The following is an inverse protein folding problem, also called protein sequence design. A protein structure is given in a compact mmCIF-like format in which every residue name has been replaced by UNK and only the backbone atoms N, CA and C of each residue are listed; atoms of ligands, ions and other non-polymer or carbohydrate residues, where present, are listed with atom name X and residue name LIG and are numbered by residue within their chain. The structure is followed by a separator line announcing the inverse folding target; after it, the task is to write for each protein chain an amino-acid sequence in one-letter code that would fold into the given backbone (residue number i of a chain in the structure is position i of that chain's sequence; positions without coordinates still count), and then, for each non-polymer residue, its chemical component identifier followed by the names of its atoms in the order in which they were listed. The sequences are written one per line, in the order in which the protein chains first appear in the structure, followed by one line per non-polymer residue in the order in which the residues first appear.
data_IF_701566617192
#
_entry.id   IF_701566617192
#
_cell.length_a   1.000
_cell.length_b   1.000
_cell.length_c   1.000
_cell.angle_alpha   90.00
_cell.angle_beta   90.00
_cell.angle_gamma   90.00
#
_symmetry.space_group_name_H-M   'P 1'
#
loop_
_entity.id
_entity.type
_entity.pdbx_description
1 polymer ?
#
# COMPACT_ATOMS: atom_id res chain seq x y z
N UNK A 1 -3.76 -7.05 -8.03
CA UNK A 1 -3.59 -6.09 -7.39
C UNK A 1 -4.27 -6.11 -6.19
N UNK A 2 -3.30 -5.26 -4.81
CA UNK A 2 -3.84 -5.51 -3.65
C UNK A 2 -4.76 -4.29 -3.31
N UNK A 3 -5.31 -4.14 -2.13
CA UNK A 3 -5.68 -2.65 -1.99
C UNK A 3 -5.02 -2.13 -0.94
N UNK A 4 -5.05 -0.85 -1.11
CA UNK A 4 -4.14 0.25 -0.60
C UNK A 4 -4.56 0.68 0.72
N UNK A 5 -4.06 0.24 1.62
CA UNK A 5 -4.34 0.92 2.93
C UNK A 5 -2.39 1.41 3.36
N UNK A 6 -2.18 2.99 2.89
CA UNK A 6 -1.21 2.94 3.51
C UNK A 6 0.11 3.24 2.01
N UNK A 7 0.16 4.51 1.84
CA UNK A 7 1.82 4.71 1.29
C UNK A 7 2.84 4.02 1.87
N UNK A 8 3.38 2.84 1.98
CA UNK A 8 4.23 2.27 2.52
C UNK A 8 4.56 2.12 1.04
N UNK A 9 6.57 2.59 0.76
CA UNK A 9 7.26 2.67 -0.49
C UNK A 9 7.37 0.61 -0.89
N UNK A 10 6.82 0.34 -0.40
CA UNK A 10 6.94 -1.42 -0.73
C UNK A 10 5.75 -1.83 -0.85
N UNK A 11 5.01 -1.23 -1.17
CA UNK A 11 3.36 -1.87 -1.59
C UNK A 11 3.64 -1.69 -3.76
N UNK A 12 4.64 -1.74 -4.03
CA UNK A 12 4.44 -1.47 -5.59
C UNK A 12 6.02 -2.55 -5.66
N UNK A 13 6.78 -3.00 -4.89
CA UNK A 13 7.41 -3.70 -5.11
C UNK A 13 6.72 -5.31 -6.07
N UNK A 14 7.79 -5.33 -6.99
CA UNK A 14 7.68 -6.79 -7.96
C UNK A 14 8.14 -7.87 -7.34
N UNK A 15 7.31 -8.62 -6.93
CA UNK A 15 8.24 -10.00 -6.15
C UNK A 15 8.22 -11.00 -7.24
N UNK A 16 9.10 -11.98 -6.92
CA UNK A 16 9.05 -13.15 -8.20
C UNK A 16 7.92 -13.82 -7.66
N UNK A 17 7.41 -14.73 -8.83
CA UNK A 17 6.46 -15.57 -8.79
C UNK A 17 6.81 -17.22 -8.08
N UNK A 18 8.10 -17.61 -8.63
CA UNK A 18 8.89 -18.37 -8.79
C UNK A 18 8.42 -19.44 -9.88
N UNK A 19 7.63 -18.87 -10.72
CA UNK A 19 7.23 -19.86 -11.60
C UNK A 19 7.12 -18.98 -12.95
N UNK A 20 7.49 -19.96 -14.40
CA UNK A 20 7.08 -19.30 -15.70
C UNK A 20 5.86 -18.96 -15.52
N UNK A 21 5.68 -18.56 -17.14
CA UNK A 21 4.28 -18.04 -17.17
C UNK A 21 3.68 -19.16 -17.65
N UNK A 22 2.04 -18.99 -17.32
CA UNK A 22 1.67 -20.80 -16.83
C UNK A 22 1.35 -21.05 -18.40
N UNK A 23 1.13 -20.62 -19.46
CA UNK A 23 0.32 -21.23 -20.59
C UNK A 23 2.25 -22.28 -21.19
N UNK A 24 3.21 -20.89 -21.28
CA UNK A 24 4.34 -21.64 -21.61
C UNK A 24 5.28 -22.52 -20.61
N UNK A 25 4.84 -22.57 -19.25
CA UNK A 25 5.60 -23.47 -18.62
C UNK A 25 4.74 -24.68 -18.72
N UNK A 26 3.61 -25.09 -19.06
CA UNK A 26 2.22 -26.03 -19.53
C UNK A 26 3.03 -26.64 -20.36
N UNK A 27 3.19 -26.13 -21.75
CA UNK A 27 3.84 -26.68 -22.59
C UNK A 27 4.82 -27.24 -22.79
N UNK A 28 5.94 -26.57 -22.16
CA UNK A 28 7.05 -27.40 -21.70
C UNK A 28 6.68 -28.52 -20.53
N UNK A 29 5.92 -28.75 -19.99
CA UNK A 29 5.73 -29.79 -19.25
C UNK A 29 4.92 -30.73 -19.99
N UNK A 30 3.76 -30.73 -20.56
CA UNK A 30 3.46 -31.63 -21.27
C UNK A 30 3.71 -32.01 -22.73
N UNK A 31 5.01 -31.72 -22.91
CA UNK A 31 6.09 -32.24 -23.90
C UNK A 31 7.62 -32.54 -23.44
N UNK A 32 7.36 -32.59 -22.16
CA UNK A 32 8.59 -32.92 -21.41
C UNK A 32 9.75 -32.35 -21.64
N UNK A 33 9.25 -31.02 -22.02
CA UNK A 33 10.56 -30.10 -22.23
C UNK A 33 10.69 -29.13 -20.77
N UNK A 34 11.59 -28.17 -20.14
CA UNK A 34 11.52 -27.23 -19.29
C UNK A 34 11.60 -26.39 -19.87
N UNK A 35 10.41 -25.27 -18.83
CA UNK A 35 10.70 -23.37 -18.72
C UNK A 35 11.76 -23.18 -17.91
N UNK A 36 12.60 -22.70 -18.57
CA UNK A 36 13.75 -21.71 -17.82
C UNK A 36 13.45 -20.58 -17.59
N UNK A 37 12.87 -19.69 -16.37
CA UNK A 37 12.75 -18.36 -16.37
C UNK A 37 14.02 -17.82 -15.77
N UNK A 38 14.55 -16.97 -16.79
CA UNK A 38 15.99 -16.33 -16.18
C UNK A 38 15.79 -14.79 -15.91
N UNK A 39 16.47 -15.21 -14.70
CA UNK A 39 16.31 -13.58 -14.27
C UNK A 39 18.19 -13.58 -13.25
N UNK A 40 18.78 -12.41 -13.47
CA UNK A 40 19.88 -12.27 -13.08
C UNK A 40 19.76 -12.86 -11.33
N UNK A 41 19.12 -12.49 -11.11
CA UNK A 41 19.23 -12.14 -9.44
C UNK A 41 18.47 -14.04 -8.78
N UNK A 42 18.08 -14.96 -9.56
CA UNK A 42 17.42 -15.65 -9.09
C UNK A 42 18.09 -16.80 -8.40
N UNK A 43 19.07 -16.71 -8.15
CA UNK A 43 20.22 -17.42 -7.20
C UNK A 43 20.13 -16.78 -5.41
N UNK A 44 19.84 -15.09 -6.00
CA UNK A 44 19.68 -14.43 -4.32
C UNK A 44 18.60 -15.02 -4.00
N UNK A 45 18.59 -15.39 -2.20
CA UNK A 45 17.59 -15.48 -1.46
C UNK A 45 16.93 -13.89 -0.92
N UNK A 46 15.68 -13.54 -0.92
CA UNK A 46 15.12 -12.33 -0.45
C UNK A 46 15.56 -10.95 -1.28
N UNK A 47 15.27 -9.88 -0.43
CA UNK A 47 15.53 -8.70 -1.30
C UNK A 47 16.56 -8.16 -2.01
N UNK A 48 16.33 -7.85 -3.14
CA UNK A 48 17.19 -7.50 -3.79
C UNK A 48 17.24 -5.62 -3.81
N UNK A 49 18.28 -5.25 -4.02
CA UNK A 49 18.39 -3.17 -3.92
C UNK A 49 18.79 -3.57 -5.65
N UNK A 50 18.67 -1.69 -5.48
CA UNK A 50 19.05 -1.73 -6.95
C UNK A 50 20.44 -1.77 -7.86
N UNK A 51 21.43 -1.45 -6.73
CA UNK A 51 22.57 -1.60 -6.54
C UNK A 51 23.17 -3.08 -7.31
N UNK A 52 22.15 -3.75 -7.03
CA UNK A 52 22.32 -5.53 -7.22
C UNK A 52 21.31 -5.83 -8.12
N UNK A 53 20.67 -4.85 -9.01
CA UNK A 53 20.09 -5.54 -9.89
C UNK A 53 21.38 -5.16 -11.22
N UNK A 54 21.10 -5.96 -11.94
CA UNK A 54 22.20 -5.59 -13.08
C UNK A 54 21.18 -4.89 -14.61
N UNK A 55 22.43 -3.77 -15.00
CA UNK A 55 21.19 -3.68 -15.81
C UNK A 55 20.41 -3.49 -17.19
N UNK A 56 19.22 -3.06 -17.39
CA UNK A 56 18.01 -3.73 -18.17
C UNK A 56 17.43 -5.05 -17.52
N UNK A 57 17.81 -5.22 -16.81
CA UNK A 57 16.88 -6.50 -15.69
C UNK A 57 15.64 -6.21 -15.23
N UNK A 58 14.44 -6.78 -14.65
CA UNK A 58 13.45 -6.26 -14.61
C UNK A 58 13.68 -6.13 -13.34
N UNK A 59 12.62 -5.51 -12.13
CA UNK A 59 12.79 -4.42 -11.59
C UNK A 59 12.12 -5.23 -10.54
N UNK A 60 12.45 -6.95 -10.15
CA UNK A 60 12.19 -7.65 -9.13
C UNK A 60 12.99 -7.52 -8.06
N UNK A 61 12.06 -7.33 -6.59
CA UNK A 61 12.45 -7.20 -5.54
C UNK A 61 13.00 -8.37 -4.73
N UNK A 62 12.06 -9.27 -4.70
CA UNK A 62 11.79 -10.18 -4.25
C UNK A 62 12.32 -11.77 -4.52
N UNK A 63 12.90 -12.59 -4.42
CA UNK A 63 13.24 -14.13 -5.01
C UNK A 63 12.93 -14.75 -4.02
N UNK A 64 12.55 -16.41 -4.12
CA UNK A 64 12.66 -17.49 -2.93
C UNK A 64 13.05 -18.31 -4.11
N UNK A 65 13.42 -19.67 -3.12
CA UNK A 65 14.21 -20.53 -3.13
C UNK A 65 13.57 -21.68 -3.75
N UNK A 66 13.73 -21.63 -4.75
CA UNK A 66 12.99 -22.44 -5.88
C UNK A 66 13.09 -23.78 -5.37
N UNK A 67 13.94 -24.57 -4.71
CA UNK A 67 13.52 -25.96 -4.46
C UNK A 67 12.29 -25.93 -2.68
N UNK A 68 12.01 -24.93 -2.08
CA UNK A 68 10.81 -25.08 -1.12
C UNK A 68 9.71 -24.37 -2.21
N UNK A 69 10.02 -23.99 -3.81
CA UNK A 69 8.31 -23.88 -4.34
C UNK A 69 8.12 -25.22 -4.91
N UNK A 70 8.68 -26.20 -5.17
CA UNK A 70 8.58 -27.69 -5.80
C UNK A 70 7.16 -27.98 -5.63
N UNK A 71 6.61 -28.09 -4.54
CA UNK A 71 5.25 -28.24 -4.29
C UNK A 71 4.23 -27.37 -4.20
N UNK A 72 4.99 -26.26 -4.85
CA UNK A 72 3.68 -25.10 -4.70
C UNK A 72 3.78 -25.06 -6.83
N UNK A 73 3.87 -25.44 -7.19
CA UNK A 73 3.92 -25.95 -8.71
C UNK A 73 1.97 -25.45 -9.27
N UNK A 74 1.82 -24.55 -10.70
CA UNK A 74 1.07 -24.59 -10.87
C UNK A 74 0.37 -25.82 -11.69
N UNK A 75 -0.84 -26.14 -11.37
CA UNK A 75 -1.51 -27.72 -11.80
C UNK A 75 -1.64 -27.35 -13.72
N UNK A 76 -0.60 -27.69 -13.82
CA UNK A 76 -0.46 -27.78 -14.90
C UNK A 76 -1.67 -28.92 -16.43
N UNK A 77 -2.88 -28.74 -15.78
CA UNK A 77 -4.05 -29.66 -16.66
C UNK A 77 -4.28 -29.08 -17.83
N UNK A 78 -5.20 -29.70 -18.45
CA UNK A 78 -5.95 -28.81 -19.68
C UNK A 78 -7.17 -28.02 -18.57
N UNK A 79 -8.07 -27.27 -19.48
CA UNK A 79 -8.64 -25.94 -19.05
C UNK A 79 -9.86 -26.89 -18.24
N UNK A 80 -10.47 -27.80 -19.24
CA UNK A 80 -11.28 -28.79 -18.50
C UNK A 80 -11.45 -29.58 -17.18
N UNK A 81 -10.35 -30.05 -17.14
CA UNK A 81 -9.46 -30.73 -15.70
C UNK A 81 -9.58 -29.70 -14.77
N UNK A 82 -8.79 -28.70 -14.72
CA UNK A 82 -8.98 -27.40 -13.81
C UNK A 82 -9.95 -26.90 -13.32
N UNK A 83 -11.12 -26.87 -14.10
CA UNK A 83 -12.69 -26.49 -13.95
C UNK A 83 -12.95 -27.19 -13.42
N UNK A 84 -12.99 -28.44 -13.35
CA UNK A 84 -13.26 -29.68 -12.74
C UNK A 84 -12.72 -29.75 -11.57
N UNK A 85 -11.55 -29.72 -11.66
CA UNK A 85 -10.70 -29.60 -10.03
C UNK A 85 -10.83 -28.55 -8.90
N UNK A 86 -11.86 -27.47 -9.74
CA UNK A 86 -12.17 -26.09 -9.01
C UNK A 86 -13.25 -26.26 -8.53
N UNK A 87 -14.61 -27.00 -9.46
CA UNK A 87 -15.66 -27.30 -8.95
C UNK A 87 -15.91 -28.19 -7.87
N UNK A 88 -15.21 -29.21 -8.04
CA UNK A 88 -14.81 -30.08 -6.99
C UNK A 88 -14.46 -29.98 -5.87
N UNK A 89 -14.13 -28.69 -5.22
CA UNK A 89 -13.83 -28.02 -4.11
C UNK A 89 -14.72 -26.45 -3.75
N UNK A 90 -15.13 -26.38 -3.36
CA UNK A 90 -15.89 -25.46 -2.80
C UNK A 90 -14.81 -24.01 -2.22
N UNK A 91 -13.61 -24.22 -1.49
CA UNK A 91 -12.76 -23.14 -1.00
C UNK A 91 -11.53 -23.08 -2.79
N UNK A 92 -11.75 -23.66 -3.35
CA UNK A 92 -10.59 -23.18 -4.52
C UNK A 92 -11.75 -22.49 -5.67
N UNK A 93 -12.61 -22.90 -5.14
CA UNK A 93 -14.40 -22.22 -6.45
C UNK A 93 -14.50 -20.84 -5.36
N UNK A 94 -14.67 -20.78 -4.32
CA UNK A 94 -14.73 -19.36 -3.35
C UNK A 94 -13.32 -18.82 -3.44
N UNK A 95 -12.28 -19.20 -3.97
CA UNK A 95 -10.74 -18.24 -4.09
C UNK A 95 -10.76 -17.46 -5.01
N UNK A 96 -11.27 -18.53 -6.50
CA UNK A 96 -10.88 -17.88 -8.05
C UNK A 96 -12.30 -17.40 -8.06
N UNK A 97 -13.33 -16.80 -7.37
CA UNK A 97 -14.62 -16.09 -7.61
C UNK A 97 -14.01 -14.66 -6.73
N UNK A 98 -13.45 -14.72 -5.92
CA UNK A 98 -12.91 -13.71 -5.12
C UNK A 98 -12.05 -13.11 -5.40
N UNK A 99 -11.11 -13.54 -6.57
CA UNK A 99 -9.82 -12.74 -6.95
C UNK A 99 -10.37 -12.51 -8.41
N UNK A 100 -11.47 -12.89 -9.16
CA UNK A 100 -12.35 -12.43 -10.13
C UNK A 100 -12.62 -10.95 -9.40
N UNK A 101 -13.54 -10.86 -8.59
CA UNK A 101 -13.86 -9.76 -7.30
C UNK A 101 -12.93 -8.80 -7.21
N UNK A 102 -11.82 -8.93 -7.11
CA UNK A 102 -11.04 -7.91 -6.82
C UNK A 102 -10.01 -7.25 -7.79
N UNK A 103 -10.46 -7.89 -9.25
CA UNK A 103 -9.89 -7.11 -10.40
C UNK A 103 -10.80 -5.77 -11.10
N UNK A 104 -11.61 -4.96 -9.76
CA UNK A 104 -12.07 -4.16 -10.50
C UNK A 104 -12.09 -2.86 -9.55
N UNK A 105 -10.98 -1.92 -9.65
CA UNK A 105 -10.70 -0.57 -9.53
C UNK A 105 -10.34 -0.58 -8.54
N UNK A 106 -8.77 -0.30 -8.06
CA UNK A 106 -8.23 0.34 -6.58
C UNK A 106 -8.80 0.97 -5.85
N UNK A 107 -8.75 0.20 -4.88
CA UNK A 107 -9.23 1.42 -3.54
C UNK A 107 -8.50 2.72 -3.45
N UNK A 108 -9.45 3.50 -3.39
CA UNK A 108 -9.13 4.87 -2.97
C UNK A 108 -8.18 5.04 -1.73
N UNK A 109 -7.02 5.17 -1.32
CA UNK A 109 -6.45 5.32 0.12
C UNK A 109 -7.61 6.26 0.78
N UNK A 110 -7.52 6.08 2.53
CA UNK A 110 -8.35 6.81 2.95
C UNK A 110 -7.83 7.98 3.39
N UNK A 111 -8.88 9.04 3.33
CA UNK A 111 -7.96 10.17 3.83
C UNK A 111 -7.65 10.10 5.54
N UNK A 112 -6.57 10.61 6.06
CA UNK A 112 -6.26 10.51 7.41
C UNK A 112 -5.98 11.65 8.24
N UNK A 113 -5.74 13.07 7.25
CA UNK A 113 -5.27 14.13 8.03
C UNK A 113 -6.76 15.16 7.47
N UNK A 114 -7.20 15.47 8.75
CA UNK A 114 -8.82 16.18 9.51
C UNK A 114 -7.82 17.52 9.51
N UNK A 115 -7.76 18.80 9.16
CA UNK A 115 -7.70 20.23 9.64
C UNK A 115 -8.54 20.95 9.79
N UNK A 116 -8.69 21.37 11.29
CA UNK A 116 -9.47 22.10 12.17
C UNK A 116 -9.62 23.23 11.95
N UNK A 117 -10.16 24.09 10.59
CA UNK A 117 -10.35 25.56 10.32
C UNK A 117 -11.58 25.82 11.21
N UNK A 118 -12.69 25.02 10.80
CA UNK A 118 -14.34 24.83 11.54
C UNK A 118 -14.86 23.89 11.99
N UNK A 119 -15.64 24.28 12.78
CA UNK A 119 -16.38 22.83 12.92
C UNK A 119 -17.29 22.20 12.29
N UNK A 120 -17.80 23.29 11.87
CA UNK A 120 -18.62 22.74 10.13
C UNK A 120 -17.78 22.05 9.04
N UNK A 121 -16.44 22.48 8.98
CA UNK A 121 -15.45 21.96 7.77
C UNK A 121 -15.16 21.01 8.46
N UNK A 122 -14.88 20.73 9.82
CA UNK A 122 -14.40 19.45 10.39
C UNK A 122 -15.30 18.25 9.87
N UNK A 123 -16.20 18.61 10.26
CA UNK A 123 -17.61 17.96 10.46
C UNK A 123 -18.14 17.08 8.91
N UNK A 124 -17.66 18.14 7.77
CA UNK A 124 -18.06 17.40 6.51
C UNK A 124 -16.95 16.62 5.67
N UNK A 125 -15.62 16.99 6.38
CA UNK A 125 -14.33 16.31 6.14
C UNK A 125 -14.64 14.76 6.23
N UNK A 126 -15.20 14.82 7.44
CA UNK A 126 -14.80 13.56 8.29
C UNK A 126 -16.34 12.77 7.78
N UNK A 127 -17.69 13.35 7.27
CA UNK A 127 -18.29 13.20 6.93
C UNK A 127 -17.80 12.44 4.87
N UNK A 128 -16.99 12.95 4.30
CA UNK A 128 -16.81 13.35 2.94
C UNK A 128 -15.83 11.26 3.37
N UNK A 129 -15.04 11.21 4.33
CA UNK A 129 -14.09 10.33 4.90
C UNK A 129 -15.02 9.23 5.01
N UNK A 130 -15.98 9.40 5.50
CA UNK A 130 -16.94 8.47 6.07
C UNK A 130 -18.09 7.51 4.44
N UNK A 131 -17.80 8.60 3.82
CA UNK A 131 -18.63 8.09 2.40
C UNK A 131 -17.56 7.17 1.70
N UNK A 132 -16.35 7.39 1.62
CA UNK A 132 -15.59 6.49 0.63
C UNK A 132 -15.30 5.27 1.47
N UNK A 133 -15.06 4.92 2.54
CA UNK A 133 -14.72 4.18 3.32
C UNK A 133 -16.60 3.44 3.39
N UNK A 134 -17.72 3.91 3.19
CA UNK A 134 -19.10 3.16 3.21
C UNK A 134 -18.93 2.67 1.78
N UNK A 135 -18.78 3.45 0.60
CA UNK A 135 -18.55 2.51 -1.13
C UNK A 135 -17.86 1.32 -1.04
N UNK A 136 -16.89 1.03 0.35
CA UNK A 136 -16.05 0.02 0.00
C UNK A 136 -16.61 -1.79 0.82
N UNK A 137 -17.36 -0.84 1.59
CA UNK A 137 -17.57 -2.26 2.87
C UNK A 137 -18.15 -2.96 2.21
N UNK A 138 -19.67 -3.04 1.35
CA UNK A 138 -20.04 -4.30 0.69
C UNK A 138 -19.17 -4.73 -0.16
N UNK A 139 -18.23 -4.36 -0.99
CA UNK A 139 -17.32 -5.09 -1.69
C UNK A 139 -16.63 -6.16 -0.39
N UNK A 140 -16.52 -5.47 0.45
CA UNK A 140 -15.35 -6.54 0.98
C UNK A 140 -16.33 -7.80 2.06
N UNK A 141 -17.38 -7.49 2.30
CA UNK A 141 -18.40 -8.62 2.86
C UNK A 141 -19.25 -9.20 1.75
N UNK A 142 -19.54 -8.91 0.43
CA UNK A 142 -19.14 -10.19 -0.53
C UNK A 142 -18.09 -11.08 -0.82
N UNK A 143 -16.92 -10.56 -0.86
CA UNK A 143 -15.56 -11.62 -0.71
C UNK A 143 -15.51 -12.32 0.35
N UNK A 144 -15.75 -11.42 1.21
CA UNK A 144 -15.73 -12.47 2.84
C UNK A 144 -16.26 -13.44 2.71
N UNK A 145 -18.18 -12.93 2.36
CA UNK A 145 -19.09 -14.02 2.32
C UNK A 145 -18.97 -15.09 1.30
N UNK A 146 -17.99 -14.77 0.10
CA UNK A 146 -17.75 -16.13 -1.01
C UNK A 146 -16.64 -16.62 -0.26
N UNK A 147 -15.60 -16.28 0.15
CA UNK A 147 -14.67 -17.02 0.90
C UNK A 147 -15.41 -17.66 2.35
N UNK A 148 -16.13 -17.61 3.20
CA UNK A 148 -16.84 -18.08 4.20
C UNK A 148 -17.49 -19.10 3.84
N UNK A 149 -18.18 -19.36 2.44
CA UNK A 149 -18.77 -20.56 1.87
C UNK A 149 -17.87 -21.78 1.50
N UNK A 150 -16.81 -21.22 1.62
CA UNK A 150 -15.67 -22.16 0.73
C UNK A 150 -14.84 -22.73 2.28
N UNK A 151 -15.04 -21.80 3.12
CA UNK A 151 -14.35 -22.65 4.19
C UNK A 151 -14.13 -24.30 4.67
N UNK A 152 -15.44 -24.62 4.67
CA UNK A 152 -15.75 -26.11 4.99
C UNK A 152 -14.54 -27.31 4.21
N UNK A 153 -14.26 -27.06 3.04
CA UNK A 153 -14.06 -27.76 1.35
C UNK A 153 -12.09 -27.38 2.28
N UNK A 154 -11.95 -26.08 2.95
CA UNK A 154 -10.45 -25.85 3.18
C UNK A 154 -9.27 -27.29 3.16
N UNK A 155 -9.82 -28.07 4.02
CA UNK A 155 -8.81 -29.17 4.79
C UNK A 155 -8.76 -30.24 3.69
N UNK A 156 -9.88 -30.39 2.64
CA UNK A 156 -9.90 -31.21 1.70
C UNK A 156 -9.01 -30.77 0.59
N UNK A 157 -8.68 -29.75 0.40
CA UNK A 157 -7.13 -29.36 -0.69
C UNK A 157 -6.16 -30.26 -0.33
N UNK A 158 -6.11 -30.78 -0.99
CA UNK A 158 -4.28 -31.60 -0.81
C UNK A 158 -3.32 -30.59 -1.40
N UNK A 159 -3.19 -29.14 -2.70
CA UNK A 159 -2.33 -29.05 -3.06
C UNK A 159 -1.88 -27.60 -2.07
N UNK A 160 -0.46 -27.58 -1.64
CA UNK A 160 0.09 -26.78 -1.04
C UNK A 160 -0.48 -24.68 -1.02
N UNK A 161 0.28 -24.86 -3.04
CA UNK A 161 -0.49 -23.82 -3.36
C UNK A 161 -1.97 -22.74 -3.10
N UNK A 162 -2.82 -24.13 -3.43
CA UNK A 162 -4.44 -23.79 -3.53
C UNK A 162 -4.84 -23.12 -1.24
N UNK A 163 -4.06 -24.24 -0.15
CA UNK A 163 -4.09 -23.97 1.02
C UNK A 163 -3.58 -22.67 1.14
N UNK A 164 -2.54 -22.09 1.10
CA UNK A 164 -1.61 -21.23 1.04
C UNK A 164 -2.39 -19.69 0.77
N UNK A 165 -2.53 -19.49 -0.67
CA UNK A 165 -3.90 -18.94 -1.24
C UNK A 165 -5.07 -18.60 -0.81
N UNK A 166 -5.75 -19.78 0.11
CA UNK A 166 -7.00 -19.73 0.81
C UNK A 166 -6.89 -19.11 1.99
N UNK A 167 -5.84 -19.55 2.91
CA UNK A 167 -5.70 -18.66 4.23
C UNK A 167 -5.15 -17.68 3.89
N UNK A 168 -3.91 -16.89 2.99
CA UNK A 168 -3.73 -16.06 3.26
C UNK A 168 -4.51 -14.56 2.33
N UNK A 169 -6.10 -15.48 1.38
CA UNK A 169 -7.06 -14.66 1.13
C UNK A 169 -8.10 -14.56 2.20
N UNK A 170 -8.15 -14.94 3.02
CA UNK A 170 -9.00 -15.29 3.88
C UNK A 170 -8.43 -14.22 5.56
N UNK A 171 -7.16 -14.45 5.35
CA UNK A 171 -6.49 -13.44 6.52
C UNK A 171 -6.26 -11.82 6.01
N UNK A 172 -6.14 -11.95 4.81
CA UNK A 172 -6.04 -10.42 4.35
C UNK A 172 -7.53 -9.93 4.38
N UNK A 173 -8.78 -10.48 3.96
CA UNK A 173 -9.79 -9.54 3.90
C UNK A 173 -10.39 -9.42 5.08
N UNK A 174 -9.77 -10.48 5.80
CA UNK A 174 -10.53 -9.89 7.19
C UNK A 174 -9.56 -8.91 7.69
N UNK A 175 -8.26 -8.79 7.90
CA UNK A 175 -7.73 -7.62 7.98
C UNK A 175 -7.96 -6.38 7.40
N UNK A 176 -8.41 -6.14 5.99
CA UNK A 176 -9.18 -5.35 5.45
C UNK A 176 -10.61 -4.80 6.58
N UNK A 177 -11.27 -6.18 5.84
CA UNK A 177 -12.53 -5.65 7.25
C UNK A 177 -12.50 -5.15 8.29
N UNK A 178 -11.04 -5.60 9.06
CA UNK A 178 -10.97 -5.02 10.31
C UNK A 178 -10.91 -3.57 10.30
N UNK A 179 -10.01 -3.03 9.22
CA UNK A 179 -9.21 -1.82 9.05
C UNK A 179 -10.61 -0.68 8.56
N UNK A 180 -11.48 -1.10 8.05
CA UNK A 180 -12.77 -0.25 7.32
C UNK A 180 -13.47 0.23 8.22
N UNK A 181 -13.84 -1.17 9.34
CA UNK A 181 -14.58 -0.80 9.90
C UNK A 181 -13.85 -0.18 11.40
N UNK A 182 -12.83 -0.44 11.55
CA UNK A 182 -12.57 0.55 12.36
C UNK A 182 -12.04 1.92 12.67
N UNK A 183 -11.78 2.42 10.85
CA UNK A 183 -11.65 3.74 10.57
C UNK A 183 -12.89 4.17 10.53
N UNK A 184 -14.59 3.32 10.05
CA UNK A 184 -15.70 4.08 10.14
C UNK A 184 -15.76 4.40 11.36
N UNK A 185 -15.49 3.65 12.79
CA UNK A 185 -15.91 3.60 14.11
C UNK A 185 -15.19 5.12 14.44
N UNK A 186 -14.04 5.07 14.44
CA UNK A 186 -12.89 6.35 14.73
C UNK A 186 -13.42 7.62 14.14
N UNK A 187 -14.03 7.40 12.86
CA UNK A 187 -14.81 8.75 12.31
C UNK A 187 -15.77 9.10 13.36
N UNK A 188 -16.76 8.23 13.51
CA UNK A 188 -18.10 8.32 13.75
C UNK A 188 -17.55 8.43 15.01
N UNK A 189 -16.98 8.36 16.10
CA UNK A 189 -16.24 9.00 17.60
C UNK A 189 -15.71 10.29 17.00
N UNK A 190 -14.98 10.52 15.88
CA UNK A 190 -14.67 12.06 16.35
C UNK A 190 -15.86 12.97 15.71
N UNK A 191 -16.99 12.93 15.74
CA UNK A 191 -18.07 13.13 14.94
C UNK A 191 -19.11 13.57 16.37
N UNK A 192 -18.89 12.79 17.17
CA UNK A 192 -19.71 12.96 18.73
C UNK A 192 -18.84 14.17 19.47
N UNK A 193 -17.60 14.37 19.01
CA UNK A 193 -17.10 15.48 19.43
C UNK A 193 -15.42 14.97 20.17
N UNK A 194 -14.73 15.81 19.22
CA UNK A 194 -12.98 15.64 19.62
C UNK A 194 -12.29 17.07 20.15
N UNK A 195 -11.77 17.13 20.99
CA UNK A 195 -11.31 18.60 21.84
C UNK A 195 -9.63 18.13 21.74
N UNK A 196 -8.90 19.37 20.98
CA UNK A 196 -7.23 18.86 21.06
C UNK A 196 -6.52 18.89 23.20
N UNK A 197 -5.76 18.09 22.70
CA UNK A 197 -5.24 18.26 23.88
C UNK A 197 -4.02 19.00 24.11
N UNK A 198 -3.74 19.07 22.94
CA UNK A 198 -2.49 20.65 23.04
C UNK A 198 -3.20 21.94 22.47
N UNK A 199 -2.96 22.82 23.16
CA UNK A 199 -3.67 24.19 22.91
C UNK A 199 -2.88 24.49 21.26
N UNK A 200 -2.10 24.38 20.89
CA UNK A 200 -1.03 24.56 19.45
C UNK A 200 -1.36 23.54 18.38
N UNK A 201 -2.08 22.21 18.95
CA UNK A 201 -2.32 21.34 17.47
C UNK A 201 -4.42 22.00 16.79
N UNK A 202 -3.75 22.25 15.53
CA UNK A 202 -4.99 22.92 14.36
C UNK A 202 -5.64 21.12 13.72
N UNK A 203 -4.70 20.36 13.88
CA UNK A 203 -5.01 19.16 12.84
C UNK A 203 -5.14 18.03 13.56
N UNK A 204 -5.95 17.41 13.17
CA UNK A 204 -6.08 15.74 13.63
C UNK A 204 -5.92 14.77 12.73
N UNK A 205 -4.82 13.90 13.46
CA UNK A 205 -4.27 12.96 12.03
C UNK A 205 -4.84 11.30 12.67
N UNK A 206 -4.98 10.53 12.00
CA UNK A 206 -5.55 9.40 12.02
C UNK A 206 -4.09 8.18 11.47
N UNK A 207 -3.76 7.69 12.67
CA UNK A 207 -2.44 7.13 12.53
C UNK A 207 -2.91 5.40 12.61
N UNK A 208 -2.53 4.46 11.96
CA UNK A 208 -2.29 3.19 12.09
C UNK A 208 -2.03 2.75 13.81
N UNK A 209 -2.58 1.73 14.47
CA UNK A 209 -2.45 1.42 15.58
C UNK A 209 -2.48 -0.31 15.89
N UNK A 210 -1.77 -0.79 16.55
CA UNK A 210 -2.14 -2.05 17.06
C UNK A 210 -3.48 -2.33 17.70
N UNK A 211 -3.51 -1.53 18.58
CA UNK A 211 -4.42 -1.66 19.31
C UNK A 211 -6.16 -1.51 18.68
N UNK A 212 -6.42 -2.16 18.44
CA UNK A 212 -8.12 -2.65 18.03
C UNK A 212 -9.21 -2.41 19.29
N UNK A 213 -9.40 -1.24 19.89
CA UNK A 213 -10.54 -1.23 21.08
C UNK A 213 -11.57 -0.41 20.38
N UNK A 214 -12.29 -1.31 19.85
CA UNK A 214 -13.15 -0.50 18.63
C UNK A 214 -14.51 -1.28 18.49
N UNK A 215 -14.99 -2.38 19.29
CA UNK A 215 -16.14 -3.28 19.29
C UNK A 215 -15.45 -4.49 19.58
N UNK A 216 -16.29 -5.40 19.95
CA UNK A 216 -16.28 -6.81 20.36
C UNK A 216 -16.41 -7.90 19.30
N UNK A 217 -16.75 -7.80 18.08
CA UNK A 217 -17.12 -7.63 16.96
C UNK A 217 -15.45 -7.97 15.96
N UNK A 218 -14.85 -6.95 16.16
CA UNK A 218 -13.77 -5.75 15.27
C UNK A 218 -12.80 -6.72 15.64
N UNK A 219 -12.49 -6.76 17.13
CA UNK A 219 -11.52 -7.33 17.73
C UNK A 219 -11.91 -9.25 17.61
N UNK A 220 -12.46 -10.14 17.48
CA UNK A 220 -12.91 -11.09 16.92
C UNK A 220 -12.29 -11.39 15.70
N UNK A 221 -13.05 -10.45 14.49
CA UNK A 221 -11.74 -10.33 13.82
C UNK A 221 -10.99 -10.41 13.14
N UNK A 222 -10.09 -8.91 14.21
CA UNK A 222 -8.92 -9.01 13.98
C UNK A 222 -7.99 -9.97 14.56
N UNK A 223 -8.43 -10.93 15.52
CA UNK A 223 -8.04 -12.30 16.20
C UNK A 223 -7.68 -13.31 14.84
N UNK A 224 -9.07 -13.49 14.32
CA UNK A 224 -8.82 -14.13 13.57
C UNK A 224 -7.74 -14.02 11.74
N UNK A 225 -7.84 -12.79 11.92
CA UNK A 225 -7.34 -12.36 10.85
C UNK A 225 -5.68 -13.14 11.20
N UNK A 226 -4.99 -12.88 12.33
CA UNK A 226 -3.71 -12.90 12.84
C UNK A 226 -3.59 -14.14 12.79
N UNK A 227 -5.24 -15.09 13.02
CA UNK A 227 -4.84 -16.36 13.13
C UNK A 227 -4.57 -16.95 11.76
N UNK A 228 -5.26 -16.59 10.68
CA UNK A 228 -5.05 -17.22 9.44
C UNK A 228 -3.44 -16.68 8.96
N UNK A 229 -3.35 -15.27 9.04
CA UNK A 229 -1.92 -14.93 8.88
C UNK A 229 -0.46 -15.76 8.84
N UNK A 230 -0.74 -16.02 10.85
CA UNK A 230 0.14 -16.83 11.37
C UNK A 230 0.41 -17.99 10.76
N UNK A 231 -0.50 -19.02 10.77
CA UNK A 231 -0.85 -20.31 9.73
C UNK A 231 -0.42 -19.99 8.76
N UNK A 232 -0.30 -18.97 7.86
CA UNK A 232 0.35 -18.98 6.41
C UNK A 232 2.04 -18.86 6.50
N UNK A 233 2.24 -18.12 7.53
CA UNK A 233 3.50 -18.03 8.03
C UNK A 233 4.43 -19.32 8.48
N UNK A 234 3.88 -20.47 9.36
CA UNK A 234 4.46 -21.11 9.60
C UNK A 234 3.94 -22.57 9.18
N UNK A 235 3.22 -22.55 8.48
CA UNK A 235 3.32 -23.71 7.33
C UNK A 235 3.53 -23.24 6.08
N UNK A 236 3.96 -22.39 5.31
CA UNK A 236 4.46 -22.24 4.30
C UNK A 236 5.75 -21.26 4.17
N UNK A 237 6.60 -21.56 5.12
CA UNK A 237 7.81 -20.46 5.34
C UNK A 237 8.46 -20.51 4.02
N UNK A 238 9.35 -19.27 3.75
CA UNK A 238 9.72 -19.22 2.55
C UNK A 238 9.35 -18.94 1.39
N UNK A 239 8.21 -18.87 1.42
CA UNK A 239 7.06 -18.70 0.17
C UNK A 239 6.60 -17.79 -0.58
N UNK A 240 6.63 -17.04 -1.55
CA UNK A 240 5.98 -15.65 -1.29
C UNK A 240 4.49 -15.80 -0.64
N UNK A 241 3.85 -16.61 -0.18
CA UNK A 241 2.75 -16.69 0.57
C UNK A 241 3.02 -16.00 2.11
N UNK A 242 4.15 -16.94 2.68
CA UNK A 242 4.33 -16.59 3.60
C UNK A 242 4.80 -15.03 3.84
N UNK A 243 5.66 -14.54 3.02
CA UNK A 243 5.97 -12.88 2.82
C UNK A 243 5.13 -12.06 2.48
N UNK A 244 4.15 -11.85 1.64
CA UNK A 244 2.88 -11.76 1.91
C UNK A 244 2.16 -11.44 3.16
N UNK A 245 1.99 -12.87 3.92
CA UNK A 245 1.40 -13.11 4.96
C UNK A 245 2.46 -12.25 6.43
N UNK A 246 3.36 -12.62 6.21
CA UNK A 246 3.92 -11.13 7.29
C UNK A 246 4.01 -9.76 6.78
N UNK A 247 4.19 -9.86 6.15
CA UNK A 247 3.81 -7.74 4.94
C UNK A 247 2.40 -7.67 6.02
N UNK A 248 1.49 -8.42 5.85
CA UNK A 248 0.25 -7.51 6.49
C UNK A 248 -0.33 -8.24 7.78
N UNK A 249 0.81 -9.15 8.00
CA UNK A 249 0.79 -8.85 9.76
C UNK A 249 1.43 -7.82 10.39
N UNK A 250 2.38 -7.56 9.93
CA UNK A 250 2.90 -6.01 10.44
C UNK A 250 2.36 -5.05 10.25
N UNK A 251 1.08 -4.81 9.12
CA UNK A 251 0.75 -3.59 9.48
C UNK A 251 -0.58 -4.03 10.41
N UNK A 252 -0.66 -2.39 11.16
CA UNK A 252 -1.73 -2.52 12.31
C UNK A 252 -3.16 -2.56 11.69
N UNK A 253 -3.64 -3.03 12.49
CA UNK A 253 -5.12 -3.45 12.20
C UNK A 253 -6.51 -2.28 12.70
N UNK A 254 -5.71 -1.25 13.30
CA UNK A 254 -6.42 -0.11 14.12
C UNK A 254 -6.37 1.21 13.95
N UNK A 255 -6.67 2.13 14.44
CA UNK A 255 -6.16 3.77 14.32
C UNK A 255 -6.66 4.14 15.69
N UNK A 256 -5.66 5.04 15.86
CA UNK A 256 -5.99 6.11 16.68
C UNK A 256 -5.77 7.56 16.34
N UNK A 257 -6.01 8.33 16.68
CA UNK A 257 -6.19 9.87 16.67
C UNK A 257 -4.93 10.34 17.13
N UNK A 258 -4.03 11.42 16.40
CA UNK A 258 -2.88 11.85 17.28
C UNK A 258 -3.21 13.22 16.86
N UNK A 259 -2.75 14.26 17.15
CA UNK A 259 -2.75 15.57 17.09
C UNK A 259 -1.36 16.50 16.34
N UNK A 260 -1.54 17.01 15.55
CA UNK A 260 -0.35 17.77 14.79
C UNK A 260 -0.55 19.21 14.87
N UNK A 261 0.30 19.93 14.02
CA UNK A 261 0.07 21.65 13.87
C UNK A 261 0.94 21.30 12.89
N UNK A 262 -0.08 22.23 11.67
CA UNK A 262 -0.06 22.45 9.95
C UNK A 262 0.08 23.86 9.70
N UNK A 263 -0.23 24.73 11.01
CA UNK A 263 -0.24 26.03 10.84
C UNK A 263 -1.16 26.95 10.24
N UNK A 264 -2.56 26.25 9.74
CA UNK A 264 -3.54 26.46 8.71
C UNK A 264 -4.44 27.45 9.77
N UNK A 265 -4.28 27.15 10.66
CA UNK A 265 -4.54 27.90 12.05
C UNK A 265 -3.74 29.36 12.17
N UNK A 266 -2.28 29.80 11.98
CA UNK A 266 -1.66 30.51 12.13
C UNK A 266 -2.08 32.00 11.00
N UNK A 267 -1.87 33.26 12.06
CA UNK A 267 -1.61 34.48 11.59
C UNK A 267 -0.95 34.50 10.27
N UNK A 268 -1.44 35.23 9.57
CA UNK A 268 -0.69 35.56 8.68
C UNK A 268 0.30 36.34 8.39
N UNK A 269 1.65 35.75 8.63
CA UNK A 269 3.26 36.35 8.36
C UNK A 269 2.97 37.65 8.22
N UNK A 270 3.15 38.73 9.09
CA UNK A 270 3.41 40.05 9.09
C UNK A 270 3.95 40.69 7.51
N UNK A 271 3.53 40.98 6.75
CA UNK A 271 4.26 41.48 5.58
C UNK A 271 5.29 42.24 6.26
N UNK A 272 6.97 41.66 5.75
CA UNK A 272 7.97 43.01 5.89
C UNK A 272 7.28 43.85 6.02
N UNK A 273 8.00 45.08 6.20
CA UNK A 273 7.14 46.49 6.19
C UNK A 273 7.33 46.68 4.90
N UNK A 274 7.24 47.32 4.36
CA UNK A 274 7.32 47.20 2.58
C UNK A 274 8.61 48.49 2.57
N UNK A 275 9.60 48.28 2.50
CA UNK A 275 11.30 49.16 2.72
C UNK A 275 10.97 49.71 0.79
N UNK A 276 9.96 50.82 0.82
CA UNK A 276 10.14 51.64 -0.18
C UNK A 276 11.17 52.12 -0.30
N UNK A 277 12.61 51.98 0.35
CA UNK A 277 13.97 52.10 0.38
C UNK A 277 14.26 51.32 -0.56
N UNK A 278 13.83 50.75 -1.94
CA UNK A 278 14.79 50.38 -2.85
C UNK A 278 15.86 51.42 -2.97
N UNK A 279 17.31 51.25 -2.95
CA UNK A 279 18.57 51.47 -3.55
C UNK A 279 18.23 52.11 -4.79
N UNK A 280 18.42 53.17 -5.56
CA UNK A 280 18.39 53.72 -6.66
C UNK A 280 19.33 52.35 -7.58
N UNK A 281 19.03 52.00 -8.79
CA UNK A 281 19.92 51.40 -9.58
C UNK A 281 21.35 52.42 -9.48
N UNK A 282 21.74 51.57 -9.98
CA UNK A 282 23.33 52.32 -9.91
C UNK A 282 23.58 53.11 -10.99
N UNK A 283 22.98 52.68 -11.68
CA UNK A 283 23.04 53.60 -13.44
C UNK A 283 22.27 54.87 -13.39
N UNK A 284 21.72 55.45 -12.53
CA UNK A 284 21.24 56.91 -12.54
C UNK A 284 22.37 58.07 -11.56
N UNK A 285 23.24 57.72 -11.51
CA UNK A 285 24.53 58.16 -11.00
C UNK A 285 25.27 59.07 -12.20
N UNK A 286 25.12 60.81 -11.83
CA UNK A 286 25.36 61.12 -13.54
C UNK A 286 27.04 60.87 -13.50
N UNK A 287 27.07 60.24 -14.31
CA UNK A 287 28.58 59.54 -14.70
C UNK A 287 28.86 61.44 -15.49
N UNK A 288 29.99 61.94 -14.50
CA UNK A 288 30.92 62.72 -14.79
C UNK A 288 31.45 62.68 -15.73
N UNK A 289 32.16 63.32 -16.87
CA UNK A 289 32.80 63.11 -17.98
C UNK A 289 34.21 63.37 -17.24
N UNK A 290 35.19 62.22 -17.19
CA UNK A 290 36.67 62.51 -16.67
C UNK A 290 37.00 64.19 -17.06
N UNK A 291 38.08 64.42 -16.09
CA UNK A 291 38.61 65.71 -16.43
C UNK A 291 39.51 65.37 -17.82
N UNK A 292 39.79 66.76 -18.94
CA UNK A 292 40.19 66.94 -20.08
C UNK A 292 41.58 66.45 -19.68
N UNK A 293 41.86 65.62 -20.91
CA UNK A 293 43.23 64.84 -21.11
C UNK A 293 44.08 65.94 -21.09
N UNK A 294 45.45 65.93 -20.84
CA UNK A 294 46.44 66.73 -20.43
C UNK A 294 46.97 66.91 -21.87
N UNK A 295 46.91 68.14 -22.75
CA UNK A 295 47.59 68.98 -24.01
C UNK A 295 48.98 68.33 -24.11
N UNK A 296 49.40 67.61 -25.23
CA UNK A 296 50.80 66.99 -25.64
C UNK A 296 51.49 68.63 -25.62
N UNK A 297 52.79 68.83 -24.73
CA UNK A 297 53.77 69.57 -25.56
C UNK A 297 54.06 69.69 -26.80
N UNK A 298 53.36 70.37 -27.47
CA UNK A 298 54.29 70.72 -29.30
C UNK A 298 55.50 71.92 -28.60
N UNK A 299 56.54 71.16 -28.24
CA UNK A 299 57.62 71.92 -28.39
C UNK A 299 59.17 70.93 -28.63
N UNK A 300 59.24 70.36 -30.02
CA UNK A 300 60.34 70.46 -30.99
C UNK A 300 59.81 69.96 -32.15
N UNK A 301 59.61 71.02 -33.19
CA UNK A 301 59.95 70.91 -34.14
C UNK A 301 61.56 71.31 -34.12
#
# INVERSE_FOLDING_TARGET
ESIQVGENAFSSEAIDSGFGPFSLSKICYQTGGVYIAVHANRNVRGRVNDRTTSPMSSRIRYFFDPESLRDYQPDYLSATKLKQNISSNAAKQALVMSAAATNLKPMTSPETIFPKKSEGELANLLSLAQRSAAVLQPRIDVIYGQLLRGLPDRDRIQEERWKAGFDLAMGRILAMKVRTDAYNLMLARAKAGMQFKSPKSDTWVLRPSDIVNVGSRTEKFAEQARVYLQRVIEDHPGTPWAFLAEREFNQPLGYAWDEIHTGINDPPKPRPPGNNNRPMPSDDKLRSLGPPMPKRNLKRI
#
